data_IF_998921904015
#
_entry.id   IF_998921904015
#
_cell.length_a   1.000
_cell.length_b   1.000
_cell.length_c   1.000
_cell.angle_alpha   90.00
_cell.angle_beta   90.00
_cell.angle_gamma   90.00
#
_symmetry.space_group_name_H-M   'P 1'
#
loop_
_entity.id
_entity.type
_entity.pdbx_description
1 polymer ?
#
# COMPACT_ATOMS: atom_id res chain seq x y z
N UNK A 1 52.26 -8.70 -28.79
CA UNK A 1 51.29 -8.46 -30.12
C UNK A 1 50.47 -7.46 -29.09
N UNK A 2 49.86 -6.24 -29.39
CA UNK A 2 49.22 -4.91 -29.47
C UNK A 2 47.86 -5.31 -29.77
N UNK A 3 47.00 -5.55 -28.98
CA UNK A 3 45.37 -5.11 -29.13
C UNK A 3 44.81 -4.29 -28.00
N UNK A 4 44.18 -2.70 -28.69
CA UNK A 4 43.62 -2.46 -28.42
C UNK A 4 42.43 -1.83 -28.64
N UNK A 5 41.57 -2.03 -27.75
CA UNK A 5 40.15 -1.13 -28.15
C UNK A 5 39.15 -2.06 -28.06
N UNK A 6 37.77 -1.68 -27.86
CA UNK A 6 36.82 -2.04 -28.10
C UNK A 6 36.34 -1.51 -26.72
N UNK A 7 35.02 -0.28 -26.91
CA UNK A 7 34.61 0.70 -26.41
C UNK A 7 33.15 0.37 -25.57
N UNK A 8 33.30 -0.18 -24.26
CA UNK A 8 31.57 0.15 -23.36
C UNK A 8 31.61 0.80 -22.83
N UNK A 9 31.07 2.13 -23.64
CA UNK A 9 29.91 3.50 -22.31
C UNK A 9 29.07 2.78 -23.03
N UNK A 10 28.21 3.02 -21.50
CA UNK A 10 26.77 3.14 -21.30
C UNK A 10 26.34 1.81 -20.70
N UNK A 11 26.98 1.59 -19.53
CA UNK A 11 26.03 1.48 -18.37
C UNK A 11 26.86 2.87 -17.81
N UNK A 12 26.04 3.82 -17.96
CA UNK A 12 26.64 4.66 -16.73
C UNK A 12 25.62 4.53 -15.66
N UNK A 13 26.21 3.71 -15.06
CA UNK A 13 25.69 3.56 -13.63
C UNK A 13 25.66 5.11 -12.84
N UNK A 14 24.13 4.96 -12.36
CA UNK A 14 23.78 6.09 -11.20
C UNK A 14 25.41 6.73 -10.01
N UNK A 15 25.58 7.89 -11.09
CA UNK A 15 27.00 8.33 -10.09
C UNK A 15 26.59 8.13 -8.41
N UNK A 16 27.70 8.28 -7.50
CA UNK A 16 27.66 8.00 -6.31
C UNK A 16 26.36 8.69 -5.59
N UNK A 17 26.22 10.59 -6.21
CA UNK A 17 25.38 11.04 -6.30
C UNK A 17 23.64 10.87 -6.32
N UNK A 18 23.64 10.32 -7.49
CA UNK A 18 22.61 9.34 -7.66
C UNK A 18 21.76 8.19 -6.93
N UNK A 19 23.22 7.86 -6.66
CA UNK A 19 23.06 6.14 -5.54
C UNK A 19 22.36 6.40 -4.31
N UNK A 20 23.35 7.98 -4.04
CA UNK A 20 22.93 8.40 -2.39
C UNK A 20 21.62 8.74 -2.51
N UNK A 21 20.97 9.54 -3.26
CA UNK A 21 19.19 10.23 -3.70
C UNK A 21 18.37 8.81 -3.66
N UNK A 22 19.01 7.81 -4.46
CA UNK A 22 17.72 6.19 -4.26
C UNK A 22 17.87 5.46 -2.74
N UNK A 23 18.45 6.18 -1.94
CA UNK A 23 18.65 5.38 -0.31
C UNK A 23 17.74 5.94 -0.09
N UNK A 24 16.71 4.61 0.40
CA UNK A 24 15.06 5.29 1.44
C UNK A 24 15.52 6.01 2.29
N UNK A 25 14.62 7.17 2.64
CA UNK A 25 14.77 8.59 3.90
C UNK A 25 14.43 7.93 4.95
N UNK A 26 15.03 8.38 6.01
CA UNK A 26 15.54 7.40 7.10
C UNK A 26 13.83 7.73 8.03
N UNK A 27 13.20 6.37 8.29
CA UNK A 27 12.43 6.46 8.42
C UNK A 27 11.94 7.35 9.85
N UNK A 28 10.97 7.96 10.39
CA UNK A 28 10.50 8.94 11.34
C UNK A 28 10.73 8.01 12.62
N UNK A 29 10.81 9.17 14.03
CA UNK A 29 11.06 8.44 15.01
C UNK A 29 9.51 7.62 15.45
N UNK A 30 9.56 6.72 16.04
CA UNK A 30 8.36 5.77 16.59
C UNK A 30 7.31 6.41 16.72
N UNK A 31 7.53 7.51 17.89
CA UNK A 31 6.75 8.38 18.42
C UNK A 31 5.76 9.35 17.41
N UNK A 32 6.55 9.95 16.58
CA UNK A 32 6.03 10.47 15.27
C UNK A 32 5.47 9.51 14.24
N UNK A 33 5.92 8.64 13.83
CA UNK A 33 4.75 6.71 13.22
C UNK A 33 3.55 6.98 14.11
N UNK A 34 3.39 6.56 15.15
CA UNK A 34 2.38 6.50 16.22
C UNK A 34 1.53 7.87 15.95
N UNK A 35 1.63 8.72 15.78
CA UNK A 35 1.07 9.85 15.24
C UNK A 35 0.04 9.57 13.81
N UNK A 36 0.76 8.73 13.45
CA UNK A 36 -0.25 8.52 11.98
C UNK A 36 -1.42 7.62 12.16
N UNK A 37 -2.52 8.07 12.05
CA UNK A 37 -3.74 7.50 11.86
C UNK A 37 -3.93 6.29 10.77
N UNK A 38 -3.73 5.08 10.92
CA UNK A 38 -3.70 4.40 10.08
C UNK A 38 -5.01 3.03 9.43
N UNK A 39 -6.27 3.91 9.82
CA UNK A 39 -7.37 3.17 10.01
C UNK A 39 -7.82 2.67 8.17
N UNK A 40 -7.92 1.83 8.02
CA UNK A 40 -8.49 0.75 6.62
C UNK A 40 -9.71 0.19 6.84
N UNK A 41 -10.96 0.53 6.47
CA UNK A 41 -12.21 0.09 6.47
C UNK A 41 -12.12 -0.42 4.89
N UNK A 42 -12.32 -2.20 4.58
CA UNK A 42 -13.19 -2.65 3.27
C UNK A 42 -14.07 -2.95 3.81
N UNK A 43 -15.49 -2.73 3.48
CA UNK A 43 -16.43 -3.05 3.37
C UNK A 43 -17.22 -4.14 2.38
N UNK A 44 -16.79 -5.50 2.59
CA UNK A 44 -17.29 -6.11 1.62
C UNK A 44 -18.75 -7.05 1.69
N UNK A 45 -19.36 -6.63 0.51
CA UNK A 45 -20.58 -8.00 0.42
C UNK A 45 -20.42 -8.41 -1.10
N UNK A 46 -20.80 -10.05 -0.88
CA UNK A 46 -20.35 -10.37 -2.28
C UNK A 46 -21.54 -12.05 -1.67
N UNK A 47 -22.11 -11.92 -3.14
CA UNK A 47 -22.67 -13.57 -3.57
C UNK A 47 -22.25 -14.32 -4.76
N UNK A 48 -21.63 -15.39 -4.33
CA UNK A 48 -21.22 -16.22 -5.48
C UNK A 48 -22.08 -17.74 -5.37
N UNK A 49 -22.23 -17.83 -6.59
CA UNK A 49 -23.03 -19.63 -6.66
C UNK A 49 -22.38 -20.23 -8.03
N UNK A 50 -22.13 -21.21 -8.38
CA UNK A 50 -22.05 -21.90 -9.13
C UNK A 50 -23.63 -21.93 -10.20
N UNK A 51 -24.49 -22.17 -9.80
CA UNK A 51 -25.72 -22.45 -10.41
C UNK A 51 -25.67 -23.54 -11.64
N UNK A 52 -25.43 -25.00 -11.40
CA UNK A 52 -25.12 -25.33 -12.25
C UNK A 52 -26.73 -26.50 -12.48
N UNK A 53 -27.17 -26.38 -13.45
CA UNK A 53 -28.37 -27.36 -13.91
C UNK A 53 -29.57 -26.59 -12.80
N UNK A 54 -29.52 -25.69 -11.95
CA UNK A 54 -30.81 -24.58 -11.21
C UNK A 54 -31.53 -24.14 -11.54
N UNK A 55 -32.96 -24.90 -11.72
CA UNK A 55 -33.80 -23.15 -12.23
C UNK A 55 -34.29 -23.24 -11.09
N UNK A 56 -34.55 -21.60 -10.67
CA UNK A 56 -34.67 -20.26 -10.25
C UNK A 56 -33.58 -20.36 -9.20
N UNK A 57 -32.37 -20.63 -9.14
CA UNK A 57 -31.54 -20.38 -8.51
C UNK A 57 -30.70 -18.60 -8.74
N UNK A 58 -30.94 -17.79 -7.15
CA UNK A 58 -30.63 -16.85 -6.91
C UNK A 58 -29.19 -16.45 -6.19
N UNK A 59 -28.26 -16.27 -6.66
CA UNK A 59 -27.50 -15.72 -5.49
C UNK A 59 -27.66 -14.03 -5.00
N UNK A 60 -27.96 -14.26 -3.56
CA UNK A 60 -28.29 -12.98 -3.47
C UNK A 60 -27.54 -12.40 -2.04
N UNK A 61 -26.96 -11.49 -1.81
CA UNK A 61 -25.95 -10.55 -0.67
C UNK A 61 -26.23 -9.39 -0.65
N UNK A 62 -27.28 -9.63 0.71
CA UNK A 62 -27.77 -7.83 1.23
C UNK A 62 -26.86 -7.54 2.41
N UNK A 63 -25.78 -6.79 2.55
CA UNK A 63 -25.13 -6.93 3.65
C UNK A 63 -25.19 -4.86 3.92
N UNK A 64 -26.30 -4.63 4.71
CA UNK A 64 -26.30 -3.41 5.55
C UNK A 64 -24.87 -2.87 6.39
N UNK A 65 -23.97 -1.92 5.87
CA UNK A 65 -23.09 -1.60 6.58
C UNK A 65 -23.12 0.13 7.03
N UNK A 66 -23.40 -0.14 8.66
CA UNK A 66 -23.61 1.04 9.29
C UNK A 66 -22.87 1.26 10.36
N UNK A 67 -21.50 0.77 9.94
CA UNK A 67 -20.30 1.40 11.18
C UNK A 67 -19.69 2.68 10.79
N UNK A 68 -20.05 3.41 11.77
CA UNK A 68 -19.36 4.92 11.93
C UNK A 68 -17.82 4.33 12.18
N UNK A 69 -17.12 5.05 11.37
CA UNK A 69 -15.63 5.29 12.06
C UNK A 69 -15.42 6.36 12.81
N UNK A 70 -15.26 6.13 14.44
CA UNK A 70 -14.72 7.44 14.67
C UNK A 70 -13.16 7.63 14.67
N UNK A 71 -12.54 8.64 14.78
CA UNK A 71 -11.22 9.17 14.77
C UNK A 71 -10.80 10.08 15.07
N UNK A 72 -9.92 10.26 16.35
CA UNK A 72 -9.35 10.95 16.88
C UNK A 72 -7.92 11.16 17.54
N UNK A 73 -7.45 12.62 17.08
CA UNK A 73 -5.61 12.22 17.23
C UNK A 73 -5.56 12.97 18.74
N UNK A 74 -6.45 13.08 19.28
CA UNK A 74 -6.72 14.46 20.46
C UNK A 74 -6.57 13.93 21.57
N UNK A 75 -5.23 14.22 22.60
CA UNK A 75 -5.29 14.12 23.69
C UNK A 75 -6.41 14.84 24.83
N UNK A 76 -6.91 13.92 25.42
CA UNK A 76 -8.16 14.43 26.50
C UNK A 76 -7.57 16.06 26.74
N UNK A 77 -9.08 16.70 26.53
CA UNK A 77 -8.76 18.11 27.25
C UNK A 77 -8.56 18.37 28.88
N UNK A 78 -7.41 18.27 29.36
CA UNK A 78 -7.58 18.79 31.10
C UNK A 78 -9.20 19.90 31.33
N UNK A 79 -9.41 19.00 32.22
CA UNK A 79 -10.77 19.98 32.98
C UNK A 79 -10.43 21.46 33.73
#
# INVERSE_FOLDING_TARGET
>A
MTDKRKDVKASEGLSNEELEGQQGEQLPDREQMSLINANLAVPVNAAVAANVLSDGSIAYADAQQANQISQSNLPPMPE
#
